data_IF_117999633855
#
_entry.id   IF_117999633855
#
_cell.length_a   1.000
_cell.length_b   1.000
_cell.length_c   1.000
_cell.angle_alpha   90.00
_cell.angle_beta   90.00
_cell.angle_gamma   90.00
#
_symmetry.space_group_name_H-M   'P 1'
#
loop_
_entity.id
_entity.type
_entity.pdbx_description
1 polymer ?
#
# COMPACT_ATOMS: atom_id res chain seq x y z
N UNK A 1 70.67 -28.18 17.04
CA UNK A 1 69.74 -27.67 16.40
C UNK A 1 68.18 -28.45 15.59
N UNK A 2 67.23 -28.43 16.30
CA UNK A 2 66.34 -28.79 15.86
C UNK A 2 64.87 -28.02 15.45
N UNK A 3 64.84 -27.32 15.03
CA UNK A 3 63.55 -26.30 15.22
C UNK A 3 62.20 -27.21 14.76
N UNK A 4 61.32 -27.67 15.88
CA UNK A 4 59.77 -27.75 15.75
C UNK A 4 58.71 -26.74 15.15
N UNK A 5 58.54 -26.94 13.61
CA UNK A 5 57.41 -25.95 12.77
C UNK A 5 55.98 -25.71 13.80
N UNK A 6 55.83 -24.55 14.20
CA UNK A 6 54.55 -24.39 14.74
C UNK A 6 53.50 -24.51 13.36
N UNK A 7 52.95 -24.99 13.51
CA UNK A 7 51.59 -25.18 11.96
C UNK A 7 50.58 -24.24 12.23
N UNK A 8 50.58 -22.94 12.43
CA UNK A 8 49.24 -22.13 13.16
C UNK A 8 48.34 -22.84 11.89
N UNK A 9 47.31 -23.25 12.09
CA UNK A 9 46.12 -23.98 11.21
C UNK A 9 45.40 -22.11 11.20
N UNK A 10 45.67 -21.27 10.15
CA UNK A 10 44.83 -20.24 10.21
C UNK A 10 43.63 -20.83 9.46
N UNK A 11 42.41 -20.82 10.69
CA UNK A 11 40.77 -20.79 10.58
C UNK A 11 40.60 -19.86 9.35
N UNK A 12 40.49 -19.70 8.22
CA UNK A 12 40.06 -18.70 7.55
C UNK A 12 38.68 -18.98 7.51
N UNK A 13 37.68 -17.66 8.81
CA UNK A 13 36.82 -17.60 8.98
C UNK A 13 36.12 -17.21 7.14
N UNK A 14 35.51 -18.14 6.54
CA UNK A 14 34.64 -17.55 5.50
C UNK A 14 33.03 -16.99 6.06
N UNK A 15 33.78 -14.74 5.99
CA UNK A 15 32.57 -14.45 6.21
C UNK A 15 31.82 -14.34 4.82
N UNK A 16 30.98 -15.06 5.04
CA UNK A 16 29.90 -14.96 3.72
C UNK A 16 28.84 -13.90 3.81
N UNK A 17 29.83 -12.98 3.00
CA UNK A 17 28.67 -11.84 2.47
C UNK A 17 27.81 -12.32 1.75
N UNK A 18 26.64 -11.55 2.02
CA UNK A 18 25.37 -12.38 1.50
C UNK A 18 25.83 -11.31 -0.23
N UNK A 19 25.31 -12.09 -0.90
CA UNK A 19 25.47 -11.77 -2.17
C UNK A 19 24.24 -11.50 -2.74
N UNK A 20 23.88 -10.20 -3.80
CA UNK A 20 22.43 -10.05 -4.19
C UNK A 20 22.66 -11.17 -5.32
N UNK A 21 21.83 -11.68 -5.34
CA UNK A 21 21.12 -12.56 -6.98
C UNK A 21 20.28 -12.54 -7.56
N UNK A 22 20.59 -12.33 -9.03
CA UNK A 22 18.79 -12.02 -9.88
C UNK A 22 18.60 -13.65 -9.93
N UNK A 23 17.30 -12.61 -9.50
CA UNK A 23 16.17 -14.49 -9.25
C UNK A 23 15.29 -14.38 -10.67
N UNK A 24 14.85 -13.53 -11.13
CA UNK A 24 14.20 -13.21 -12.35
C UNK A 24 14.48 -11.77 -13.14
N UNK A 25 14.33 -11.69 -14.52
CA UNK A 25 14.13 -10.86 -15.19
C UNK A 25 12.42 -10.97 -15.76
N UNK A 26 11.38 -10.16 -15.92
CA UNK A 26 10.26 -10.12 -16.56
C UNK A 26 10.77 -9.26 -18.15
N UNK A 27 9.90 -9.50 -18.89
CA UNK A 27 10.27 -8.29 -20.08
C UNK A 27 9.75 -6.94 -19.98
N UNK A 28 10.90 -6.52 -21.10
CA UNK A 28 10.65 -4.58 -21.02
C UNK A 28 9.24 -3.84 -20.60
N UNK A 29 8.04 -4.74 -20.94
CA UNK A 29 6.64 -4.24 -21.11
C UNK A 29 5.87 -4.94 -20.14
N UNK A 30 6.62 -5.47 -19.15
CA UNK A 30 5.75 -6.22 -17.93
C UNK A 30 6.18 -5.69 -16.64
N UNK A 31 5.44 -4.78 -15.89
CA UNK A 31 5.98 -4.52 -14.53
C UNK A 31 5.18 -5.26 -13.18
N UNK A 32 6.21 -5.47 -12.81
CA UNK A 32 5.65 -6.68 -11.69
C UNK A 32 5.38 -5.63 -10.05
N UNK A 33 4.40 -6.40 -9.42
CA UNK A 33 4.65 -5.02 -7.91
C UNK A 33 4.39 -6.19 -7.07
N UNK A 34 4.40 -6.07 -5.76
CA UNK A 34 4.87 -7.38 -4.91
C UNK A 34 2.69 -6.71 -4.17
N UNK A 35 2.56 -7.69 -3.71
CA UNK A 35 1.18 -8.04 -3.21
C UNK A 35 1.81 -8.41 -1.81
N UNK A 36 1.58 -7.44 -0.53
CA UNK A 36 1.80 -8.00 0.68
C UNK A 36 0.21 -8.00 1.46
N UNK A 37 -0.03 -9.28 1.60
CA UNK A 37 -1.21 -8.99 2.65
C UNK A 37 -1.06 -10.14 3.75
N UNK A 38 0.01 -9.82 4.83
CA UNK A 38 0.49 -10.16 6.34
C UNK A 38 0.81 -11.87 5.95
N UNK A 39 0.75 -12.60 4.95
CA UNK A 39 0.60 -14.35 5.08
C UNK A 39 1.24 -14.60 3.72
N UNK A 40 1.04 -13.72 2.52
CA UNK A 40 1.12 -14.13 1.69
C UNK A 40 2.21 -13.61 0.55
N UNK A 41 3.10 -13.05 0.19
CA UNK A 41 3.52 -11.94 -1.32
C UNK A 41 2.98 -13.31 -1.92
N UNK A 42 2.40 -12.51 -3.07
CA UNK A 42 1.79 -12.74 -4.28
C UNK A 42 2.81 -11.63 -5.34
N UNK A 43 2.67 -11.58 -6.98
CA UNK A 43 3.29 -10.68 -7.35
C UNK A 43 1.95 -10.63 -8.72
N UNK A 44 1.96 -9.29 -8.99
CA UNK A 44 1.08 -8.97 -10.24
C UNK A 44 1.37 -7.73 -11.21
N UNK A 45 1.26 -8.65 -12.49
CA UNK A 45 2.03 -7.71 -13.75
C UNK A 45 0.89 -7.74 -14.68
N UNK A 46 0.77 -6.56 -14.83
CA UNK A 46 0.41 -5.91 -16.17
C UNK A 46 1.24 -6.04 -17.28
N UNK A 47 0.52 -6.92 -18.67
CA UNK A 47 1.26 -7.47 -19.74
C UNK A 47 0.54 -6.48 -20.68
N UNK A 48 1.22 -6.29 -22.21
CA UNK A 48 1.26 -5.67 -23.22
C UNK A 48 -0.20 -6.05 -23.98
N UNK A 49 -0.20 -7.15 -23.71
CA UNK A 49 -1.80 -7.57 -24.33
C UNK A 49 -3.10 -7.24 -23.45
N UNK A 50 -2.69 -6.44 -22.45
CA UNK A 50 -3.71 -5.91 -21.37
C UNK A 50 -4.73 -7.02 -20.47
N UNK A 51 -3.25 -7.85 -20.11
CA UNK A 51 -3.67 -9.02 -18.96
C UNK A 51 -3.09 -8.58 -17.48
N UNK A 52 -3.37 -9.05 -16.95
CA UNK A 52 -2.99 -8.91 -15.65
C UNK A 52 -2.71 -10.20 -15.45
N UNK A 53 -1.33 -10.87 -14.43
CA UNK A 53 -0.81 -12.03 -14.37
C UNK A 53 -0.17 -11.71 -13.08
N UNK A 54 -1.54 -13.05 -12.35
CA UNK A 54 -0.79 -13.28 -10.60
C UNK A 54 0.31 -14.20 -10.75
N UNK A 55 1.04 -14.17 -9.50
CA UNK A 55 2.51 -14.94 -9.67
C UNK A 55 2.29 -15.11 -7.76
N UNK A 56 2.94 -16.39 -7.95
CA UNK A 56 3.31 -16.67 -6.52
C UNK A 56 4.80 -16.44 -6.46
N UNK A 57 5.36 -16.44 -5.00
CA UNK A 57 6.77 -16.00 -4.84
C UNK A 57 8.06 -16.10 -4.89
N UNK A 58 7.62 -17.58 -6.27
CA UNK A 58 9.11 -18.38 -6.87
C UNK A 58 8.42 -17.79 -8.20
N UNK A 59 7.66 -16.70 -8.80
CA UNK A 59 7.40 -16.45 -10.09
C UNK A 59 6.62 -17.10 -10.80
N UNK A 60 5.87 -18.63 -10.58
CA UNK A 60 5.21 -19.31 -11.56
C UNK A 60 3.68 -18.76 -11.25
N UNK A 61 3.06 -18.75 -12.34
CA UNK A 61 2.12 -18.27 -12.55
C UNK A 61 1.15 -18.52 -11.80
N UNK A 62 0.11 -18.05 -11.00
CA UNK A 62 -1.18 -18.39 -10.52
C UNK A 62 -2.37 -18.52 -11.54
N UNK A 63 -2.49 -17.18 -11.88
CA UNK A 63 -3.82 -16.84 -12.99
C UNK A 63 -3.57 -15.60 -13.92
N UNK A 64 -3.74 -15.86 -14.95
CA UNK A 64 -4.02 -14.96 -16.51
C UNK A 64 -5.34 -14.44 -15.91
N UNK A 65 -5.09 -13.26 -15.86
CA UNK A 65 -7.00 -12.43 -15.87
C UNK A 65 -6.96 -11.56 -17.23
N UNK A 66 -7.89 -12.63 -18.42
CA UNK A 66 -7.92 -11.19 -19.14
C UNK A 66 -8.98 -10.40 -18.71
N UNK A 67 -8.92 -9.19 -18.92
CA UNK A 67 -9.67 -7.63 -19.03
C UNK A 67 -10.68 -7.26 -20.14
N UNK A 68 -11.70 -7.60 -19.78
CA UNK A 68 -12.41 -6.90 -21.31
C UNK A 68 -12.41 -5.38 -20.87
N UNK A 69 -11.50 -5.16 -22.09
CA UNK A 69 -10.85 -3.78 -22.51
C UNK A 69 -11.76 -3.16 -23.54
N UNK A 70 -12.45 -2.05 -23.63
CA UNK A 70 -12.77 -1.14 -25.06
C UNK A 70 -11.90 -1.34 -26.19
N UNK A 71 -12.02 -1.61 -27.30
CA UNK A 71 -10.97 -1.24 -28.34
C UNK A 71 -10.49 0.14 -28.35
N UNK A 72 -8.76 0.17 -28.53
CA UNK A 72 -7.88 1.38 -28.26
C UNK A 72 -7.66 2.17 -27.26
N UNK A 73 -8.04 1.40 -25.88
CA UNK A 73 -7.88 1.21 -24.56
C UNK A 73 -6.48 0.36 -24.35
N UNK A 74 -5.82 0.82 -23.54
CA UNK A 74 -4.63 -0.23 -22.70
C UNK A 74 -4.51 -0.09 -21.69
N UNK A 75 -4.14 -1.10 -20.84
CA UNK A 75 -4.28 -1.69 -19.58
C UNK A 75 -3.37 -0.91 -18.84
N UNK A 76 -3.11 0.04 -17.76
CA UNK A 76 -2.45 0.24 -17.48
C UNK A 76 -2.73 0.60 -15.74
N UNK A 77 -1.56 -0.23 -14.76
CA UNK A 77 -1.99 -0.33 -13.37
C UNK A 77 -1.40 0.57 -12.74
N UNK A 78 -1.97 1.14 -12.11
CA UNK A 78 -1.87 2.67 -11.38
C UNK A 78 -0.84 2.37 -10.25
N UNK A 79 0.37 2.98 -10.45
CA UNK A 79 0.97 2.81 -8.72
C UNK A 79 2.54 4.07 -8.85
N UNK A 80 1.53 5.37 -8.83
CA UNK A 80 2.46 6.32 -8.61
C UNK A 80 2.38 6.72 -7.34
N UNK A 81 2.68 6.61 -5.93
CA UNK A 81 3.00 7.44 -4.71
C UNK A 81 1.85 7.39 -4.04
N UNK A 82 2.02 6.20 -2.66
CA UNK A 82 1.37 7.05 -1.40
C UNK A 82 0.25 5.96 -0.76
N UNK A 83 -0.58 5.52 -1.53
CA UNK A 83 -1.51 4.17 -1.06
C UNK A 83 -1.56 3.46 -2.29
N UNK A 84 -0.77 2.13 -1.80
CA UNK A 84 -1.48 1.00 -3.27
C UNK A 84 -1.79 -0.45 -2.84
N UNK A 85 -2.20 -0.32 -1.34
CA UNK A 85 -2.32 -1.67 -0.61
C UNK A 85 -3.60 -2.18 -0.75
N UNK A 86 -4.74 -1.18 -1.35
CA UNK A 86 -6.44 -1.85 -2.15
C UNK A 86 -5.94 -2.01 -3.25
N UNK A 87 -5.53 -1.72 -3.67
CA UNK A 87 -4.89 -1.73 -4.99
C UNK A 87 -5.15 -3.20 -5.82
N UNK A 88 -4.80 -4.16 -5.19
CA UNK A 88 -5.50 -5.54 -4.95
C UNK A 88 -5.95 -6.03 -3.92
N UNK A 89 -6.78 -6.75 -3.73
CA UNK A 89 -7.42 -7.14 -2.15
C UNK A 89 -8.54 -8.15 -2.71
N UNK A 90 -8.98 -8.21 -1.13
CA UNK A 90 -10.19 -9.29 -1.28
C UNK A 90 -11.14 -9.11 -0.17
N UNK A 91 -12.41 -9.40 -0.58
CA UNK A 91 -13.52 -9.06 0.34
C UNK A 91 -13.79 -7.38 0.50
N UNK A 92 -12.81 -6.32 -0.08
CA UNK A 92 -13.11 -4.83 0.10
C UNK A 92 -14.06 -4.80 -0.87
N UNK A 93 -14.33 -4.90 -2.31
CA UNK A 93 -15.35 -4.32 -3.22
C UNK A 93 -16.73 -5.31 -3.22
N UNK A 94 -16.21 -6.53 -3.10
CA UNK A 94 -17.11 -7.90 -2.75
C UNK A 94 -17.17 -7.80 -2.03
N UNK A 95 -17.96 -9.35 -1.88
CA UNK A 95 -17.94 -10.72 -0.60
C UNK A 95 -17.12 -12.29 -0.77
N UNK A 96 -16.82 -12.37 -2.03
CA UNK A 96 -16.37 -13.59 -2.58
C UNK A 96 -14.82 -13.55 -1.87
N UNK A 97 -13.95 -14.45 -1.98
CA UNK A 97 -12.86 -15.03 -1.56
C UNK A 97 -11.68 -14.67 -3.23
N UNK A 98 -12.34 -13.89 -4.21
CA UNK A 98 -11.61 -13.87 -5.17
C UNK A 98 -10.74 -12.41 -5.32
N UNK A 99 -9.65 -12.46 -5.67
CA UNK A 99 -8.86 -11.45 -6.15
C UNK A 99 -9.51 -10.08 -6.72
N UNK A 100 -9.62 -9.03 -6.05
CA UNK A 100 -10.39 -8.12 -6.80
C UNK A 100 -8.73 -6.88 -7.43
N UNK A 101 -9.21 -6.41 -8.40
CA UNK A 101 -7.96 -5.24 -9.01
C UNK A 101 -8.68 -3.58 -8.97
N UNK A 102 -7.84 -3.15 -8.49
CA UNK A 102 -8.25 -1.42 -8.92
C UNK A 102 -7.07 -1.34 -10.51
N UNK A 103 -7.81 -1.17 -11.75
CA UNK A 103 -7.12 -0.92 -12.80
C UNK A 103 -7.25 0.23 -13.41
N UNK A 104 -6.16 1.32 -14.29
CA UNK A 104 -6.50 1.95 -15.07
C UNK A 104 -6.42 1.51 -16.68
N UNK A 105 -7.69 1.66 -17.49
CA UNK A 105 -7.26 1.60 -18.75
C UNK A 105 -7.28 3.38 -19.61
N UNK A 106 -6.38 3.28 -20.46
CA UNK A 106 -6.06 4.39 -20.90
C UNK A 106 -6.29 4.78 -22.56
N UNK A 107 -6.93 5.64 -23.35
CA UNK A 107 -7.19 5.57 -24.63
C UNK A 107 -7.07 7.33 -25.20
N UNK A 108 -6.19 7.81 -25.85
CA UNK A 108 -5.82 9.21 -26.84
C UNK A 108 -6.44 9.97 -25.43
N UNK A 109 -5.67 9.75 -24.25
CA UNK A 109 -5.84 11.03 -22.64
C UNK A 109 -7.02 10.61 -21.98
N UNK A 110 -8.29 10.31 -22.62
CA UNK A 110 -9.47 9.33 -21.50
C UNK A 110 -8.03 8.39 -20.80
N UNK A 111 -8.44 8.37 -19.21
CA UNK A 111 -8.07 7.70 -18.59
C UNK A 111 -9.49 7.05 -17.43
N UNK A 112 -9.55 5.44 -17.32
CA UNK A 112 -10.58 5.16 -16.79
C UNK A 112 -10.20 4.48 -15.74
N UNK A 113 -10.97 4.64 -14.67
CA UNK A 113 -10.68 3.66 -13.15
C UNK A 113 -11.52 2.15 -13.01
N UNK A 114 -11.18 1.63 -12.96
CA UNK A 114 -12.01 0.24 -12.92
C UNK A 114 -11.60 -0.56 -11.55
N UNK A 115 -12.79 -1.18 -11.26
CA UNK A 115 -12.64 -2.44 -10.24
C UNK A 115 -13.10 -3.62 -11.07
N UNK A 116 -12.10 -4.58 -10.82
CA UNK A 116 -12.36 -5.97 -11.64
C UNK A 116 -11.95 -6.95 -10.51
N UNK A 117 -12.60 -7.75 -10.75
CA UNK A 117 -12.34 -9.70 -10.43
C UNK A 117 -11.40 -9.77 -10.65
N UNK A 118 -10.72 -11.05 -10.45
CA UNK A 118 -10.40 -11.84 -10.75
C UNK A 118 -10.50 -12.69 -12.17
N UNK A 119 -11.55 -12.89 -12.61
CA UNK A 119 -12.62 -13.22 -13.61
C UNK A 119 -12.55 -12.29 -14.62
N UNK A 120 -11.93 -11.46 -14.71
CA UNK A 120 -12.15 -9.87 -15.44
C UNK A 120 -13.25 -9.30 -15.48
N UNK A 121 -14.05 -9.71 -14.56
CA UNK A 121 -15.46 -8.97 -14.61
C UNK A 121 -15.06 -7.41 -13.91
N UNK A 122 -16.11 -6.47 -14.28
CA UNK A 122 -15.85 -5.05 -14.51
C UNK A 122 -17.07 -5.35 -13.04
N UNK A 123 -16.39 -4.91 -11.68
CA UNK A 123 -17.48 -4.87 -10.57
C UNK A 123 -17.66 -3.45 -10.59
N UNK A 124 -17.15 -2.19 -11.00
CA UNK A 124 -17.35 -0.82 -11.06
C UNK A 124 -16.45 -0.27 -11.90
N UNK A 125 -17.25 0.97 -12.84
CA UNK A 125 -16.80 1.72 -13.66
C UNK A 125 -16.90 3.28 -12.94
N UNK A 126 -15.78 3.95 -12.51
CA UNK A 126 -15.82 4.89 -11.96
C UNK A 126 -15.85 6.56 -13.38
N UNK A 127 -15.38 6.23 -14.32
CA UNK A 127 -15.40 7.12 -15.59
C UNK A 127 -16.19 5.95 -17.02
N UNK A 128 -17.77 6.45 -16.79
CA UNK A 128 -18.64 5.73 -17.77
C UNK A 128 -18.78 6.64 -18.34
N UNK A 129 -18.68 8.26 -18.49
CA UNK A 129 -18.95 9.26 -19.65
C UNK A 129 -17.72 9.72 -20.29
N UNK A 130 -16.38 9.17 -20.25
CA UNK A 130 -15.29 9.18 -20.67
C UNK A 130 -14.34 10.47 -20.44
N UNK A 131 -14.99 10.89 -19.04
CA UNK A 131 -14.32 12.14 -19.19
C UNK A 131 -13.26 12.41 -18.23
N UNK A 132 -11.79 12.46 -19.14
CA UNK A 132 -10.80 12.18 -18.53
C UNK A 132 -10.40 12.85 -16.79
N UNK A 133 -10.22 12.51 -16.07
CA UNK A 133 -10.23 12.90 -14.78
C UNK A 133 -9.40 11.85 -13.78
N UNK A 134 -8.16 12.27 -13.25
CA UNK A 134 -7.89 11.90 -12.00
C UNK A 134 -8.22 11.63 -11.04
N UNK A 135 -8.35 10.09 -10.91
CA UNK A 135 -8.94 9.64 -9.44
C UNK A 135 -7.64 9.10 -7.99
N UNK A 136 -7.82 9.60 -7.13
CA UNK A 136 -6.93 9.29 -6.14
C UNK A 136 -7.97 8.49 -5.09
N UNK A 137 -7.63 7.05 -4.60
CA UNK A 137 -8.86 6.29 -4.30
C UNK A 137 -7.96 6.16 -2.77
N UNK A 138 -8.94 6.21 -1.68
CA UNK A 138 -9.23 5.84 -0.17
C UNK A 138 -9.81 5.07 0.19
N UNK A 139 -9.12 3.82 0.76
CA UNK A 139 -10.12 3.16 1.70
C UNK A 139 -10.37 2.97 2.99
N UNK A 140 -11.18 3.06 3.91
CA UNK A 140 -11.06 3.13 5.07
C UNK A 140 -12.31 2.36 5.66
N UNK A 141 -12.16 2.31 6.66
CA UNK A 141 -13.41 1.59 8.00
C UNK A 141 -14.02 3.02 9.00
N UNK A 142 -15.58 3.04 8.90
CA UNK A 142 -16.20 3.87 9.52
C UNK A 142 -16.32 3.36 11.03
N UNK A 143 -15.96 3.29 11.58
CA UNK A 143 -16.03 2.58 13.45
C UNK A 143 -17.39 3.12 14.00
N UNK A 144 -18.10 4.79 13.61
CA UNK A 144 -19.14 4.99 13.98
C UNK A 144 -20.15 4.58 13.41
N UNK A 145 -20.14 4.51 12.17
CA UNK A 145 -21.39 3.48 10.83
C UNK A 145 -21.27 2.15 10.88
N UNK A 146 -20.43 1.52 11.30
CA UNK A 146 -19.57 0.02 11.15
C UNK A 146 -19.25 -0.18 9.41
N UNK A 147 -18.89 0.72 9.05
CA UNK A 147 -18.92 0.76 7.04
C UNK A 147 -17.57 0.71 6.51
N UNK A 148 -17.17 0.16 5.78
CA UNK A 148 -16.29 0.41 4.97
C UNK A 148 -16.80 0.98 4.17
N UNK A 149 -15.74 2.13 3.66
CA UNK A 149 -16.57 3.21 2.44
C UNK A 149 -14.78 3.29 1.55
N UNK A 150 -15.14 4.35 0.55
CA UNK A 150 -14.15 4.36 -0.28
C UNK A 150 -14.65 5.44 -0.78
N UNK A 151 -13.52 6.40 -0.86
CA UNK A 151 -13.38 8.20 -1.50
C UNK A 151 -12.71 8.27 -2.31
N UNK A 152 -13.32 9.01 -3.45
CA UNK A 152 -12.62 9.26 -4.62
C UNK A 152 -12.76 10.47 -5.18
N UNK A 153 -11.46 10.92 -4.59
CA UNK A 153 -10.60 12.09 -5.54
C UNK A 153 -10.57 12.64 -6.68
N UNK A 154 -11.61 13.35 -7.76
CA UNK A 154 -11.86 13.39 -9.42
C UNK A 154 -11.36 14.80 -9.29
N UNK A 155 -9.93 14.68 -10.08
CA UNK A 155 -9.79 16.37 -10.35
C UNK A 155 -10.02 16.06 -12.17
N UNK A 156 -10.71 16.92 -12.88
CA UNK A 156 -11.65 17.18 -14.04
C UNK A 156 -10.11 17.38 -14.85
N UNK A 157 -9.80 17.07 -15.96
CA UNK A 157 -9.09 17.52 -17.07
C UNK A 157 -8.21 18.86 -16.90
N UNK A 158 -8.49 20.00 -16.52
CA UNK A 158 -8.16 20.94 -16.69
C UNK A 158 -7.59 21.30 -15.53
N UNK A 159 -7.58 20.31 -14.47
CA UNK A 159 -7.09 20.92 -13.28
C UNK A 159 -7.90 22.31 -12.46
N UNK A 160 -9.32 22.09 -12.89
CA UNK A 160 -10.01 23.21 -12.69
C UNK A 160 -10.92 23.25 -11.66
N UNK A 161 -11.16 21.62 -11.70
CA UNK A 161 -12.71 21.41 -10.86
C UNK A 161 -12.40 20.14 -9.66
N UNK A 162 -12.27 20.16 -8.69
CA UNK A 162 -11.77 18.37 -8.01
C UNK A 162 -13.08 18.62 -7.18
N UNK A 163 -13.35 17.25 -7.12
CA UNK A 163 -14.94 17.05 -6.25
C UNK A 163 -14.70 15.74 -5.81
N UNK A 164 -15.01 15.44 -4.56
CA UNK A 164 -15.42 13.76 -3.98
C UNK A 164 -16.32 13.29 -3.74
N UNK A 165 -16.62 11.68 -3.96
CA UNK A 165 -17.38 10.69 -4.16
C UNK A 165 -17.26 9.82 -2.62
N UNK A 166 -18.03 9.46 -2.30
CA UNK A 166 -18.28 8.65 -1.41
C UNK A 166 -19.28 7.46 -1.55
N UNK A 167 -18.36 6.51 -1.30
CA UNK A 167 -19.29 4.69 -1.42
C UNK A 167 -19.22 4.12 -0.43
N UNK A 168 -20.42 3.57 -0.19
CA UNK A 168 -20.54 2.42 1.07
C UNK A 168 -19.96 0.66 0.28
N UNK A 169 -19.16 0.58 0.96
CA UNK A 169 -18.37 -0.72 0.50
C UNK A 169 -18.78 -2.12 1.34
N UNK A 170 -19.09 -3.40 0.55
CA UNK A 170 -19.48 -4.29 1.41
C UNK A 170 -18.51 -4.21 2.43
N UNK A 171 -19.02 -4.81 3.32
CA UNK A 171 -18.59 -4.92 5.07
C UNK A 171 -19.09 -6.17 5.84
N UNK A 172 -18.06 -6.61 5.77
CA UNK A 172 -17.88 -7.92 6.73
C UNK A 172 -16.70 -8.10 7.44
N UNK A 173 -16.67 -9.17 8.55
CA UNK A 173 -15.49 -9.20 9.40
C UNK A 173 -14.42 -8.88 8.92
N UNK A 174 -14.31 -9.89 7.54
CA UNK A 174 -12.50 -10.62 7.15
C UNK A 174 -12.94 -9.05 5.85
N UNK A 175 -13.92 -8.09 5.30
CA UNK A 175 -13.52 -7.10 5.08
C UNK A 175 -13.04 -6.02 5.99
N UNK A 176 -13.68 -5.78 7.14
CA UNK A 176 -12.54 -4.92 7.72
C UNK A 176 -11.64 -5.22 8.49
N UNK A 177 -11.58 -6.34 8.55
CA UNK A 177 -9.68 -7.03 9.18
C UNK A 177 -9.29 -6.70 8.08
N UNK A 178 -9.24 -7.03 6.67
CA UNK A 178 -8.31 -6.65 5.27
C UNK A 178 -8.41 -5.11 4.75
N UNK A 179 -9.25 -4.02 5.42
CA UNK A 179 -9.36 -2.67 5.79
C UNK A 179 -8.12 -1.95 6.68
N UNK A 180 -8.49 -2.96 8.08
CA UNK A 180 -7.42 -2.93 9.00
C UNK A 180 -6.22 -2.86 9.06
N UNK A 181 -5.90 -4.00 8.16
CA UNK A 181 -4.64 -4.27 8.52
C UNK A 181 -3.77 -3.88 7.65
N UNK A 182 -4.17 -3.47 6.38
CA UNK A 182 -3.52 -2.94 5.50
C UNK A 182 -3.54 -1.27 5.52
N UNK A 183 -4.39 -0.50 6.16
CA UNK A 183 -4.11 0.68 6.58
C UNK A 183 -3.67 1.18 7.89
N UNK A 184 -2.29 0.50 8.35
CA UNK A 184 -1.13 0.31 9.50
C UNK A 184 -0.95 1.45 9.31
N UNK A 185 -0.79 2.35 10.23
CA UNK A 185 0.01 3.18 10.07
C UNK A 185 1.77 3.22 10.35
N UNK A 186 2.67 3.54 9.41
CA UNK A 186 4.10 3.26 9.63
C UNK A 186 4.92 4.43 9.81
N UNK A 187 5.71 3.81 10.66
CA UNK A 187 6.71 5.46 10.95
C UNK A 187 7.91 5.57 11.37
N UNK A 188 9.05 6.02 11.62
CA UNK A 188 10.38 5.74 10.79
C UNK A 188 11.23 7.32 11.67
N UNK A 189 12.70 6.99 12.29
CA UNK A 189 12.99 5.52 12.48
C UNK A 189 12.11 4.80 13.92
N UNK A 190 11.56 3.60 14.20
CA UNK A 190 11.51 3.01 15.07
C UNK A 190 12.96 1.93 15.38
N UNK A 191 13.40 2.28 16.73
CA UNK A 191 12.83 3.14 17.83
C UNK A 191 13.29 4.61 17.28
N UNK A 192 12.90 5.36 18.22
CA UNK A 192 12.96 6.98 17.34
C UNK A 192 13.91 7.70 18.51
N UNK A 193 14.89 8.55 18.49
CA UNK A 193 15.61 9.34 18.95
C UNK A 193 15.18 11.09 19.24
N UNK A 194 14.84 11.85 18.48
CA UNK A 194 14.99 12.92 18.32
C UNK A 194 13.54 13.21 17.67
N UNK A 195 13.40 12.85 16.76
CA UNK A 195 12.16 12.88 15.29
C UNK A 195 11.51 11.47 15.31
N UNK A 196 10.08 11.42 15.36
CA UNK A 196 9.38 10.08 14.44
C UNK A 196 8.64 10.87 13.63
N UNK A 197 8.90 10.21 12.29
CA UNK A 197 8.64 10.56 10.96
C UNK A 197 7.84 9.84 10.67
N UNK A 198 6.49 10.17 10.58
CA UNK A 198 5.01 9.55 9.86
C UNK A 198 4.64 9.35 8.50
N UNK A 199 4.25 8.38 8.30
CA UNK A 199 3.69 8.19 6.51
C UNK A 199 2.62 8.44 6.95
N UNK A 200 2.04 9.85 6.11
CA UNK A 200 0.91 10.45 6.21
C UNK A 200 0.01 8.92 5.70
N UNK A 201 -1.12 8.38 6.33
CA UNK A 201 -2.02 7.88 5.70
C UNK A 201 -3.47 8.20 5.11
N UNK A 202 -2.92 9.47 4.25
CA UNK A 202 -4.15 9.88 4.31
C UNK A 202 -5.68 9.74 4.39
N UNK A 203 -5.82 9.64 5.94
CA UNK A 203 -7.56 8.99 6.12
C UNK A 203 -8.46 10.20 6.74
N UNK A 204 -8.12 11.20 6.07
CA UNK A 204 -9.11 13.02 6.21
C UNK A 204 -8.33 13.14 7.61
N UNK A 205 -7.81 12.45 8.46
CA UNK A 205 -7.35 12.78 9.66
C UNK A 205 -5.96 14.18 9.40
N UNK A 206 -6.68 15.12 10.50
CA UNK A 206 -5.40 16.41 9.95
C UNK A 206 -4.31 16.44 11.38
N UNK A 207 -4.33 15.50 12.05
CA UNK A 207 -3.51 15.76 13.83
C UNK A 207 -3.13 14.40 13.83
N UNK A 208 -2.28 14.49 14.75
CA UNK A 208 -1.03 13.37 15.09
C UNK A 208 -1.79 13.10 16.89
N UNK A 209 -1.59 12.26 17.44
CA UNK A 209 -1.38 12.18 19.36
C UNK A 209 -0.70 11.24 19.61
N UNK A 210 -0.11 11.38 20.17
CA UNK A 210 1.14 10.55 20.68
C UNK A 210 0.40 10.40 22.51
N UNK A 211 0.55 8.99 23.10
CA UNK A 211 -0.05 8.66 24.16
C UNK A 211 1.47 7.99 24.92
N UNK A 212 1.15 7.86 26.37
CA UNK A 212 2.32 7.19 26.76
C UNK A 212 1.51 5.69 27.07
N UNK A 213 2.19 4.31 27.75
CA UNK A 213 1.84 3.55 28.11
C UNK A 213 0.12 3.28 28.65
N UNK A 214 0.27 4.21 29.62
CA UNK A 214 -1.13 4.62 30.57
C UNK A 214 -2.19 5.09 29.63
N UNK A 215 -2.30 5.35 28.53
CA UNK A 215 -3.00 5.79 27.78
C UNK A 215 -3.17 7.76 28.07
N UNK A 216 -2.16 8.01 28.71
CA UNK A 216 -2.30 9.78 29.13
C UNK A 216 -1.43 10.25 27.49
N UNK A 217 -2.67 11.26 27.05
CA UNK A 217 -1.75 12.16 26.06
C UNK A 217 -0.73 13.09 26.47
N UNK A 218 0.15 12.91 25.51
CA UNK A 218 1.50 13.63 25.51
C UNK A 218 2.04 14.54 24.91
N UNK A 219 1.52 14.29 23.73
CA UNK A 219 1.71 15.48 22.57
C UNK A 219 0.35 15.46 21.24
N UNK A 220 0.65 16.11 20.79
CA UNK A 220 -0.40 16.59 19.92
C UNK A 220 0.26 17.97 19.08
N UNK A 221 0.27 17.06 17.24
CA UNK A 221 0.73 18.05 16.48
C UNK A 221 -0.25 17.71 15.34
N UNK A 222 -0.59 19.17 14.70
CA UNK A 222 -1.31 18.96 13.53
C UNK A 222 -0.85 19.40 12.47
N UNK A 223 -1.36 18.48 11.29
CA UNK A 223 -0.45 18.52 10.00
C UNK A 223 -1.21 18.93 8.75
N UNK A 224 -0.86 19.20 7.83
CA UNK A 224 -1.41 19.51 6.46
C UNK A 224 -1.88 17.97 5.81
N UNK A 225 -3.70 17.68 5.14
CA UNK A 225 -3.75 16.49 4.91
C UNK A 225 -2.50 16.22 3.34
N UNK A 226 -2.06 17.19 2.98
CA UNK A 226 -1.83 16.47 1.39
C UNK A 226 0.01 16.43 1.91
N UNK A 227 0.27 16.30 2.76
CA UNK A 227 1.71 16.45 3.74
C UNK A 227 2.12 14.72 3.17
N UNK A 228 2.90 14.51 2.69
CA UNK A 228 3.30 12.83 2.35
C UNK A 228 4.05 12.46 3.55
N UNK A 229 4.43 13.06 4.92
CA UNK A 229 5.18 12.59 5.73
C UNK A 229 4.92 13.50 6.63
N UNK A 230 4.56 13.08 7.88
CA UNK A 230 4.46 14.08 9.17
C UNK A 230 5.59 13.71 9.64
N UNK A 231 6.40 15.23 10.31
CA UNK A 231 7.40 14.90 11.19
C UNK A 231 7.15 15.07 12.53
N UNK A 232 7.26 14.80 13.89
CA UNK A 232 6.86 14.91 15.10
C UNK A 232 8.20 15.04 16.19
N UNK A 233 8.45 15.96 16.51
CA UNK A 233 9.76 16.01 17.80
C UNK A 233 9.19 15.54 18.93
N UNK A 234 10.04 14.31 18.79
CA UNK A 234 9.86 13.64 20.48
C UNK A 234 11.09 13.40 21.05
N UNK A 235 12.17 14.33 21.30
CA UNK A 235 13.04 14.47 21.66
C UNK A 235 13.20 15.31 23.37
N UNK A 236 11.99 15.52 23.69
CA UNK A 236 11.78 15.59 25.15
C UNK A 236 10.20 14.39 25.75
N UNK A 237 10.31 13.87 24.93
CA UNK A 237 10.44 12.32 25.24
C UNK A 237 11.21 11.17 26.10
N UNK A 238 10.42 10.87 27.16
CA UNK A 238 11.42 9.57 28.22
C UNK A 238 11.57 8.59 27.04
N UNK A 239 12.66 7.68 27.49
CA UNK A 239 13.05 6.72 26.76
C UNK A 239 11.80 5.71 27.08
N UNK A 240 11.24 4.86 26.49
CA UNK A 240 10.02 4.16 26.59
C UNK A 240 8.73 3.96 25.39
N UNK A 241 7.65 2.91 25.80
CA UNK A 241 6.86 3.07 24.70
C UNK A 241 6.36 3.36 24.42
N UNK A 242 5.59 3.96 23.59
CA UNK A 242 4.59 5.23 22.95
C UNK A 242 3.80 4.78 21.91
N UNK A 243 2.81 4.86 22.04
CA UNK A 243 1.52 4.90 20.94
C UNK A 243 1.29 6.35 20.26
N UNK A 244 1.32 6.01 19.21
CA UNK A 244 1.04 7.31 18.02
C UNK A 244 -0.64 7.17 17.15
N UNK A 245 -1.17 8.15 16.93
CA UNK A 245 -2.74 7.86 16.35
C UNK A 245 -3.32 8.93 15.79
N UNK A 246 -3.63 8.20 14.57
CA UNK A 246 -3.51 9.72 13.38
C UNK A 246 -5.34 9.25 12.95
N UNK A 247 -6.30 9.68 13.39
CA UNK A 247 -8.02 9.57 12.79
C UNK A 247 -8.01 8.36 14.44
N UNK A 248 -8.88 7.28 13.31
CA UNK A 248 -9.09 5.96 14.32
C UNK A 248 -7.88 4.62 14.25
N UNK A 249 -6.81 5.67 13.26
CA UNK A 249 -5.37 4.42 13.22
C UNK A 249 -4.61 4.58 14.12
N UNK A 250 -3.89 3.58 15.02
CA UNK A 250 -2.82 3.42 15.91
C UNK A 250 -1.75 2.69 15.48
N UNK A 251 -0.74 2.98 16.03
CA UNK A 251 0.79 2.42 16.29
C UNK A 251 1.60 2.38 17.03
N UNK A 252 2.72 1.43 17.29
CA UNK A 252 3.60 1.91 18.77
C UNK A 252 5.14 2.21 18.03
N UNK A 253 5.48 3.04 18.42
CA UNK A 253 6.88 3.44 18.47
C UNK A 253 7.73 3.18 19.75
N UNK A 254 9.07 2.91 20.02
CA UNK A 254 10.23 3.21 21.33
C UNK A 254 10.59 4.15 20.75
N UNK A 255 10.84 5.20 22.33
CA UNK A 255 11.55 6.20 22.39
C UNK A 255 12.95 5.68 22.77
N UNK A 256 14.42 6.21 22.46
CA UNK A 256 15.57 6.00 23.03
C UNK A 256 16.05 7.13 23.24
#
# INVERSE_FOLDING_TARGET
>A
MKKFLFSGALLASTISFAQITLEKTFSKDEKVHVISNNKDISYVSATKDNKLVLYNSDYSIIKIINVDIPSGYTLHFYYDSHESWFTVSKHIFNTDNNYEFVIEIRNNGINKTLIIDENGKVLKDFSPNETDSNYELTVFHDEKSNKNKLIIDVTTNNFTDTYQQVYVLPTSSLSIEEVKENSKLQAFPNPAQSTLNIVNPKNGANNVEIYDITGRLILKKDFNSNESNISVDVQDLSNGNYIYKIGNSSAKFIKK
#
